data_IF_542927381483
#
_entry.id   IF_542927381483
#
_cell.length_a   1.000
_cell.length_b   1.000
_cell.length_c   1.000
_cell.angle_alpha   90.00
_cell.angle_beta   90.00
_cell.angle_gamma   90.00
#
_symmetry.space_group_name_H-M   'P 1'
#
loop_
_entity.id
_entity.type
_entity.pdbx_description
1 polymer ?
#
# COMPACT_ATOMS: atom_id res chain seq x y z
N UNK A 1 38.07 33.86 -16.08
CA UNK A 1 37.19 33.44 -15.10
C UNK A 1 35.98 33.13 -15.79
N UNK A 2 35.57 32.33 -16.02
CA UNK A 2 34.32 31.39 -16.96
C UNK A 2 32.97 32.30 -15.81
N UNK A 3 32.19 33.12 -16.80
CA UNK A 3 30.73 33.20 -15.69
C UNK A 3 30.16 32.37 -15.25
N UNK A 4 29.87 32.08 -14.28
CA UNK A 4 29.31 31.19 -13.31
C UNK A 4 27.35 31.54 -13.84
N UNK A 5 26.76 30.67 -14.34
CA UNK A 5 25.58 31.01 -14.48
C UNK A 5 24.71 31.46 -13.54
N UNK A 6 23.68 32.06 -14.26
CA UNK A 6 22.66 32.85 -12.80
C UNK A 6 21.70 31.72 -12.20
N UNK A 7 21.75 30.93 -11.31
CA UNK A 7 20.99 30.24 -10.20
C UNK A 7 19.69 30.49 -10.61
N UNK A 8 19.09 29.84 -11.66
CA UNK A 8 17.40 30.04 -11.86
C UNK A 8 17.14 30.14 -10.23
N UNK A 9 16.30 30.86 -10.26
CA UNK A 9 15.48 30.92 -9.24
C UNK A 9 14.22 30.15 -8.90
N UNK A 10 13.90 29.51 -7.98
CA UNK A 10 13.20 28.35 -7.79
C UNK A 10 11.83 29.30 -7.20
N UNK A 11 10.58 28.69 -7.94
CA UNK A 11 9.64 29.24 -6.70
C UNK A 11 8.36 28.44 -6.81
N UNK A 12 7.19 28.37 -5.79
CA UNK A 12 6.66 27.81 -6.15
C UNK A 12 5.50 26.84 -6.88
N UNK A 13 5.28 27.55 -8.04
CA UNK A 13 5.03 26.84 -9.18
C UNK A 13 5.72 25.93 -9.53
N UNK A 14 7.45 26.03 -9.19
CA UNK A 14 7.48 24.39 -9.63
C UNK A 14 7.30 22.97 -8.78
N UNK A 15 6.22 23.23 -8.12
CA UNK A 15 6.02 22.37 -7.22
C UNK A 15 4.63 21.25 -7.71
N UNK A 16 3.82 22.06 -8.77
CA UNK A 16 2.80 21.62 -8.94
C UNK A 16 3.18 20.40 -10.40
N UNK A 17 4.33 20.07 -10.69
CA UNK A 17 3.72 19.25 -11.99
C UNK A 17 4.43 18.17 -10.68
N UNK A 18 4.96 17.97 -10.01
CA UNK A 18 4.82 17.41 -8.97
C UNK A 18 3.62 16.65 -7.96
N UNK A 19 3.07 17.72 -7.51
CA UNK A 19 1.83 17.42 -7.29
C UNK A 19 0.78 16.67 -7.82
N UNK A 20 1.08 16.94 -9.45
CA UNK A 20 -0.31 16.26 -10.06
C UNK A 20 0.38 15.12 -10.40
N UNK A 21 1.62 14.65 -10.43
CA UNK A 21 2.16 13.14 -10.62
C UNK A 21 1.81 12.63 -9.26
N UNK A 22 1.82 13.08 -7.89
CA UNK A 22 1.67 12.43 -7.25
C UNK A 22 -0.28 12.20 -6.94
N UNK A 23 -1.02 12.97 -7.89
CA UNK A 23 -2.28 12.83 -7.51
C UNK A 23 -2.62 11.67 -8.70
N UNK A 24 -1.93 11.41 -9.26
CA UNK A 24 -2.05 10.19 -10.87
C UNK A 24 -1.77 9.10 -9.42
N UNK A 25 -0.60 9.06 -9.03
CA UNK A 25 0.08 7.85 -8.08
C UNK A 25 -0.93 7.40 -7.20
N UNK A 26 -1.20 8.50 -6.37
CA UNK A 26 -2.77 8.35 -5.74
C UNK A 26 -3.32 7.68 -5.89
N UNK A 27 -4.21 7.87 -6.96
CA UNK A 27 -5.00 7.40 -7.89
C UNK A 27 -4.99 5.63 -8.13
N UNK A 28 -3.93 5.37 -8.81
CA UNK A 28 -3.39 3.91 -8.79
C UNK A 28 -3.29 3.25 -7.80
N UNK A 29 -2.76 3.89 -6.59
CA UNK A 29 -2.61 3.12 -5.23
C UNK A 29 -4.09 2.83 -4.66
N UNK A 30 -5.27 3.61 -5.04
CA UNK A 30 -6.31 3.22 -4.35
C UNK A 30 -7.22 2.58 -5.31
N UNK A 31 -7.10 2.45 -6.46
CA UNK A 31 -7.39 1.25 -7.39
C UNK A 31 -6.60 0.04 -6.93
N UNK A 32 -5.38 -0.31 -6.74
CA UNK A 32 -4.53 -1.39 -6.77
C UNK A 32 -5.26 -2.31 -5.12
N UNK A 33 -5.29 -0.91 -3.86
CA UNK A 33 -5.73 -1.23 -2.68
C UNK A 33 -7.21 -1.87 -3.04
N UNK A 34 -7.68 -1.32 -3.36
CA UNK A 34 -9.04 -2.09 -3.43
C UNK A 34 -8.87 -3.50 -4.21
N UNK A 35 -8.19 -3.54 -5.15
CA UNK A 35 -8.23 -4.92 -6.05
C UNK A 35 -7.66 -5.84 -5.29
N UNK A 36 -6.90 -5.86 -4.01
CA UNK A 36 -5.92 -6.28 -3.11
C UNK A 36 -6.77 -6.67 -2.27
N UNK A 37 -8.22 -5.72 -1.52
CA UNK A 37 -9.05 -5.96 -0.83
C UNK A 37 -10.25 -7.13 -1.23
N UNK A 38 -10.67 -6.56 -2.50
CA UNK A 38 -11.76 -7.88 -3.30
C UNK A 38 -10.83 -8.80 -3.25
N UNK A 39 -9.90 -8.94 -3.54
CA UNK A 39 -8.97 -10.60 -3.52
C UNK A 39 -9.10 -10.85 -1.96
N UNK A 40 -8.87 -10.48 -1.23
CA UNK A 40 -8.96 -10.57 0.47
C UNK A 40 -10.55 -11.20 0.48
N UNK A 41 -11.36 -10.44 0.47
CA UNK A 41 -12.59 -10.75 0.33
C UNK A 41 -13.46 -12.45 -0.21
N UNK A 42 -13.12 -12.29 -1.42
CA UNK A 42 -12.87 -13.67 -1.88
C UNK A 42 -12.28 -14.91 -1.12
N UNK A 43 -11.13 -14.51 -0.58
CA UNK A 43 -10.76 -15.40 0.38
C UNK A 43 -11.49 -15.64 1.33
N UNK A 44 -11.69 -14.73 2.12
CA UNK A 44 -12.64 -14.75 3.48
C UNK A 44 -13.98 -15.60 3.34
N UNK A 45 -14.75 -15.61 1.88
CA UNK A 45 -15.74 -16.30 1.56
C UNK A 45 -14.96 -18.03 1.58
N UNK A 46 -14.00 -17.95 0.74
CA UNK A 46 -13.55 -19.65 1.02
C UNK A 46 -12.97 -20.10 2.18
N UNK A 47 -12.30 -19.27 3.20
CA UNK A 47 -12.62 -19.80 4.61
C UNK A 47 -13.59 -19.71 5.20
N UNK A 48 -14.53 -18.71 5.08
CA UNK A 48 -16.12 -19.25 5.88
C UNK A 48 -16.56 -20.47 5.53
N UNK A 49 -16.88 -20.78 4.41
CA UNK A 49 -17.29 -22.04 3.56
C UNK A 49 -16.07 -23.19 4.04
N UNK A 50 -15.05 -23.24 4.60
CA UNK A 50 -14.23 -24.01 5.06
C UNK A 50 -14.21 -24.16 6.48
N UNK A 51 -14.95 -23.26 7.14
CA UNK A 51 -14.33 -23.22 8.68
C UNK A 51 -13.24 -22.69 9.37
N UNK A 52 -12.37 -22.11 8.65
CA UNK A 52 -11.43 -21.71 8.74
C UNK A 52 -10.94 -20.27 9.45
N UNK A 53 -10.28 -19.93 10.12
CA UNK A 53 -9.97 -18.81 10.74
C UNK A 53 -9.86 -17.35 9.86
N UNK A 54 -10.06 -16.31 9.57
CA UNK A 54 -9.88 -15.38 8.92
C UNK A 54 -8.41 -14.83 9.57
N UNK A 55 -8.04 -14.86 10.56
CA UNK A 55 -6.78 -14.14 10.92
C UNK A 55 -5.57 -15.29 11.16
N UNK A 56 -4.61 -15.04 10.61
CA UNK A 56 -3.29 -16.07 9.65
C UNK A 56 -2.14 -15.83 10.22
N UNK A 57 -1.71 -15.12 10.90
CA UNK A 57 -0.44 -14.22 11.14
C UNK A 57 0.98 -15.20 10.30
N UNK A 58 0.80 -16.51 10.42
CA UNK A 58 2.02 -17.09 9.17
C UNK A 58 2.14 -16.02 7.56
N UNK A 59 0.75 -16.15 7.03
CA UNK A 59 0.84 -15.37 6.31
C UNK A 59 0.72 -13.97 6.61
N UNK A 60 0.72 -13.67 6.96
CA UNK A 60 0.86 -11.90 7.29
C UNK A 60 2.09 -11.99 7.38
N UNK A 61 3.25 -12.86 7.75
CA UNK A 61 4.50 -12.95 7.92
C UNK A 61 5.05 -13.35 6.49
N UNK A 62 4.74 -13.95 5.75
CA UNK A 62 5.02 -14.43 4.36
C UNK A 62 4.85 -13.12 3.48
N UNK A 63 3.46 -12.12 3.57
CA UNK A 63 3.36 -11.20 2.85
C UNK A 63 4.42 -10.09 3.27
N UNK A 64 4.60 -9.75 4.09
CA UNK A 64 5.72 -8.59 5.10
C UNK A 64 7.38 -8.90 4.31
N UNK A 65 7.26 -10.36 4.67
CA UNK A 65 8.43 -11.10 3.92
C UNK A 65 8.86 -10.56 2.54
N UNK A 66 7.55 -10.78 1.80
CA UNK A 66 7.84 -10.82 0.41
C UNK A 66 7.83 -9.10 0.43
N UNK A 67 7.02 -8.18 0.78
CA UNK A 67 7.12 -6.76 0.35
C UNK A 67 8.55 -6.15 0.31
N UNK A 68 8.44 -6.67 1.81
CA UNK A 68 10.60 -5.81 1.75
C UNK A 68 11.28 -6.32 1.21
N UNK A 69 11.04 -7.49 0.43
CA UNK A 69 12.29 -8.27 -0.36
C UNK A 69 12.13 -7.50 -1.86
N UNK A 70 11.02 -7.02 -2.32
CA UNK A 70 10.59 -6.46 -3.30
C UNK A 70 10.36 -5.02 -3.29
N UNK A 71 11.49 -4.42 -2.67
CA UNK A 71 10.77 -3.15 -2.36
C UNK A 71 12.97 -2.83 -3.34
N UNK A 72 12.89 -2.08 -4.23
CA UNK A 72 13.48 -1.26 -5.08
C UNK A 72 13.78 0.26 -4.50
N UNK A 73 12.68 0.69 -4.04
CA UNK A 73 12.83 2.25 -3.93
C UNK A 73 13.34 3.10 -2.54
N UNK A 74 12.86 3.98 -2.92
CA UNK A 74 13.15 4.99 -1.38
C UNK A 74 12.53 5.04 -0.13
N UNK A 75 12.21 4.00 -0.39
CA UNK A 75 11.80 3.78 1.15
C UNK A 75 12.06 2.77 2.00
N UNK A 76 13.01 3.32 3.45
CA UNK A 76 12.88 2.10 3.99
C UNK A 76 12.44 0.07 4.22
N UNK A 77 12.83 -0.41 4.41
CA UNK A 77 11.87 -1.99 4.08
C UNK A 77 11.37 -1.58 5.92
N UNK A 78 11.50 -1.04 6.56
CA UNK A 78 10.46 -0.51 8.30
C UNK A 78 9.61 0.25 7.86
N UNK A 79 9.85 1.58 6.66
CA UNK A 79 8.73 2.13 6.37
C UNK A 79 7.51 1.19 5.51
N UNK A 80 7.96 0.33 4.53
CA UNK A 80 7.19 -0.62 4.08
C UNK A 80 6.18 -1.40 4.82
N UNK A 81 7.10 -2.00 5.79
CA UNK A 81 6.33 -3.56 6.71
C UNK A 81 5.28 -2.13 7.63
N UNK A 82 5.31 -1.38 7.34
CA UNK A 82 4.58 0.12 8.68
C UNK A 82 3.19 -0.38 7.64
N UNK A 83 3.34 0.48 6.41
CA UNK A 83 2.64 0.42 5.35
C UNK A 83 1.94 -0.47 5.46
N UNK A 84 2.32 -1.93 4.99
CA UNK A 84 1.68 -3.07 4.64
C UNK A 84 0.76 -3.39 6.18
N UNK A 85 1.45 -3.76 7.03
CA UNK A 85 0.66 -3.64 8.34
C UNK A 85 -0.64 -3.15 8.22
N UNK A 86 -0.65 -1.87 8.23
CA UNK A 86 -1.99 -1.06 7.94
C UNK A 86 -2.95 -1.97 6.97
N UNK A 87 -2.28 -1.95 5.67
CA UNK A 87 -3.50 -2.40 4.38
C UNK A 87 -3.87 -4.01 4.91
N UNK A 88 -2.93 -4.39 5.60
CA UNK A 88 -3.40 -6.00 6.35
C UNK A 88 -4.37 -5.67 7.12
N UNK A 89 -4.34 -5.20 8.17
CA UNK A 89 -5.37 -4.30 9.09
C UNK A 89 -6.88 -4.03 8.76
N UNK A 90 -6.54 -3.10 7.66
CA UNK A 90 -7.87 -2.72 6.96
C UNK A 90 -8.74 -3.84 6.36
N UNK A 91 -7.71 -4.27 5.37
CA UNK A 91 -8.35 -5.59 4.64
C UNK A 91 -9.37 -6.77 6.15
N UNK A 92 -8.10 -7.14 6.73
CA UNK A 92 -8.78 -8.18 7.66
C UNK A 92 -10.04 -7.41 8.33
N UNK A 93 -10.24 -6.21 8.83
CA UNK A 93 -11.16 -5.61 9.61
C UNK A 93 -12.49 -5.90 8.29
N UNK A 94 -12.42 -5.12 7.10
CA UNK A 94 -13.16 -5.63 5.79
C UNK A 94 -13.82 -7.38 5.99
N UNK A 95 -12.80 -7.96 6.23
CA UNK A 95 -13.21 -9.62 5.86
C UNK A 95 -14.21 -10.19 6.99
N UNK A 96 -14.09 -9.17 8.61
CA UNK A 96 -14.56 -9.96 9.69
C UNK A 96 -16.02 -8.98 9.90
N UNK A 97 -16.09 -7.89 9.35
CA UNK A 97 -17.25 -7.11 9.33
C UNK A 97 -18.42 -7.32 8.03
N UNK A 98 -17.97 -8.78 7.19
CA UNK A 98 -18.49 -9.72 6.31
C UNK A 98 -18.93 -10.64 6.76
N UNK A 99 -18.12 -11.54 7.72
CA UNK A 99 -18.39 -13.31 7.76
C UNK A 99 -17.79 -13.16 9.10
N UNK A 100 -17.44 -12.66 10.03
CA UNK A 100 -17.35 -12.44 11.21
C UNK A 100 -18.39 -12.33 11.85
N UNK A 101 -19.54 -11.34 11.46
CA UNK A 101 -20.10 -9.96 11.99
C UNK A 101 -21.60 -11.09 12.52
N UNK A 102 -21.46 -11.48 13.61
CA UNK A 102 -23.56 -12.38 14.43
C UNK A 102 -24.35 -11.66 13.88
#
# INVERSE_FOLDING_TARGET
>A
MKPVSPRQAVSEEDLEPFRTQIDEIDQKIIKLLNERSNLANNIGEIKQQLGLPIYMPAREKEILKNVMRTNPGPLSAEAVRRLFERIIDETRALERQKYQSE
#
